data_IF_431520925046
#
_entry.id   IF_431520925046
#
_cell.length_a   1.000
_cell.length_b   1.000
_cell.length_c   1.000
_cell.angle_alpha   90.00
_cell.angle_beta   90.00
_cell.angle_gamma   90.00
#
_symmetry.space_group_name_H-M   'P 1'
#
loop_
_entity.id
_entity.type
_entity.pdbx_description
1 polymer ?
#
# COMPACT_ATOMS: atom_id res chain seq x y z
N UNK A 1 13.57 -10.29 32.43
CA UNK A 1 12.04 -10.39 32.41
C UNK A 1 11.80 -10.52 31.05
N UNK A 2 11.11 -11.57 30.85
CA UNK A 2 10.72 -12.07 29.03
C UNK A 2 9.24 -11.64 28.90
N UNK A 3 8.79 -10.03 28.30
CA UNK A 3 7.71 -10.05 28.17
C UNK A 3 7.44 -11.01 27.31
N UNK A 4 6.25 -11.27 27.54
CA UNK A 4 5.07 -12.34 27.22
C UNK A 4 5.05 -11.28 25.26
N UNK A 5 5.65 -11.64 24.55
CA UNK A 5 5.43 -11.89 22.67
C UNK A 5 4.69 -12.15 22.24
N UNK A 6 4.03 -11.37 21.58
CA UNK A 6 2.98 -11.64 20.83
C UNK A 6 2.65 -10.79 19.46
N UNK A 7 2.86 -11.84 18.49
CA UNK A 7 2.60 -11.61 16.78
C UNK A 7 0.93 -11.86 16.51
N UNK A 8 0.53 -10.61 15.95
CA UNK A 8 -0.97 -10.95 14.71
C UNK A 8 -0.36 -11.39 13.64
N UNK A 9 -1.45 -12.63 13.01
CA UNK A 9 -0.57 -13.45 12.26
C UNK A 9 -2.13 -12.49 11.40
N UNK A 10 -1.68 -11.65 9.87
CA UNK A 10 -2.78 -11.87 9.20
C UNK A 10 -2.85 -11.94 7.61
N UNK A 11 -4.08 -12.65 7.12
CA UNK A 11 -3.37 -13.78 6.12
C UNK A 11 -4.39 -13.70 4.91
N UNK A 12 -4.19 -13.84 3.70
CA UNK A 12 -4.83 -13.89 2.87
C UNK A 12 -5.34 -15.11 2.70
N UNK A 13 -6.32 -15.26 2.94
CA UNK A 13 -7.29 -17.10 3.09
C UNK A 13 -7.62 -17.75 2.09
N UNK A 14 -7.94 -16.36 1.48
CA UNK A 14 -8.58 -16.99 -0.38
C UNK A 14 -7.49 -17.57 -1.18
N UNK A 15 -6.01 -17.84 -0.18
CA UNK A 15 -5.32 -18.80 -1.61
C UNK A 15 -4.54 -19.56 -0.39
N UNK A 16 -4.39 -21.26 -0.77
CA UNK A 16 -3.97 -22.13 -0.02
C UNK A 16 -2.13 -22.51 0.35
N UNK A 17 -1.74 -21.56 -0.63
CA UNK A 17 -0.80 -21.31 -0.12
C UNK A 17 0.19 -20.65 0.74
N UNK A 18 -1.12 -19.26 1.06
CA UNK A 18 -0.82 -18.05 2.40
C UNK A 18 -1.34 -18.75 3.37
N UNK A 19 -2.51 -19.57 3.33
CA UNK A 19 -2.55 -20.51 4.72
C UNK A 19 -1.10 -21.35 4.97
N UNK A 20 -0.78 -22.31 3.97
CA UNK A 20 0.14 -22.83 4.11
C UNK A 20 1.61 -22.11 5.14
N UNK A 21 1.92 -21.61 4.46
CA UNK A 21 2.80 -20.56 5.07
C UNK A 21 2.59 -20.14 6.54
N UNK A 22 1.31 -19.64 6.59
CA UNK A 22 0.89 -19.12 7.67
C UNK A 22 1.33 -19.82 9.02
N UNK A 23 0.55 -21.17 8.87
CA UNK A 23 0.84 -22.29 9.76
C UNK A 23 2.10 -22.58 10.13
N UNK A 24 2.80 -22.78 8.85
CA UNK A 24 4.54 -22.90 9.32
C UNK A 24 5.14 -21.74 9.79
N UNK A 25 4.44 -20.56 9.79
CA UNK A 25 5.59 -19.44 10.28
C UNK A 25 4.42 -19.19 11.71
N UNK A 26 3.44 -19.60 11.85
CA UNK A 26 3.18 -19.76 12.86
C UNK A 26 3.63 -20.56 14.50
N UNK A 27 4.26 -22.07 13.74
CA UNK A 27 4.82 -23.33 14.70
C UNK A 27 6.38 -22.50 14.48
N UNK A 28 7.16 -22.23 13.71
CA UNK A 28 8.40 -21.66 14.18
C UNK A 28 8.47 -19.96 15.17
N UNK A 29 6.82 -19.62 15.18
CA UNK A 29 6.83 -18.23 16.76
C UNK A 29 6.90 -19.04 17.80
N UNK A 30 5.81 -20.01 17.43
CA UNK A 30 5.90 -20.86 18.74
C UNK A 30 6.92 -21.08 19.65
N UNK A 31 8.11 -22.15 18.73
CA UNK A 31 8.50 -22.54 19.00
C UNK A 31 9.65 -21.71 19.60
N UNK A 32 9.97 -20.28 19.48
CA UNK A 32 10.55 -19.34 19.74
C UNK A 32 10.32 -18.95 20.78
N UNK A 33 8.89 -19.09 21.31
CA UNK A 33 8.44 -18.99 22.39
C UNK A 33 7.42 -17.41 22.15
N UNK A 34 6.96 -17.26 21.19
CA UNK A 34 6.47 -16.26 20.77
C UNK A 34 4.55 -16.69 20.87
N UNK A 35 3.93 -15.63 21.51
CA UNK A 35 2.36 -16.06 21.22
C UNK A 35 1.96 -15.63 19.69
N UNK A 36 1.04 -16.19 19.00
CA UNK A 36 0.66 -16.28 17.89
C UNK A 36 -1.36 -15.93 18.22
N UNK A 37 -1.76 -14.67 17.78
CA UNK A 37 -2.88 -13.95 17.66
C UNK A 37 -3.04 -14.60 15.74
N UNK A 38 -4.55 -14.00 15.42
CA UNK A 38 -5.04 -14.06 14.53
C UNK A 38 -6.59 -13.69 14.21
N UNK A 39 -7.06 -12.91 13.54
CA UNK A 39 -7.94 -12.56 13.66
C UNK A 39 -9.54 -13.73 13.41
N UNK A 40 -10.07 -13.46 13.55
CA UNK A 40 -11.63 -14.54 13.84
C UNK A 40 -12.22 -14.53 12.37
N UNK A 41 -12.28 -13.73 11.45
CA UNK A 41 -12.41 -14.22 10.13
C UNK A 41 -11.60 -15.08 9.14
N UNK A 42 -9.94 -15.03 10.11
CA UNK A 42 -8.97 -16.43 9.46
C UNK A 42 -8.89 -17.54 10.30
N UNK A 43 -9.66 -17.35 11.44
CA UNK A 43 -9.28 -18.44 12.22
C UNK A 43 -9.74 -20.11 11.93
N UNK A 44 -10.44 -20.38 10.95
CA UNK A 44 -11.28 -21.54 10.94
C UNK A 44 -10.68 -22.10 9.66
N UNK A 45 -9.65 -20.68 8.64
CA UNK A 45 -9.01 -22.23 7.58
C UNK A 45 -7.99 -21.81 7.66
N UNK A 46 -7.07 -21.05 9.07
CA UNK A 46 -5.63 -21.15 9.90
C UNK A 46 -5.93 -22.48 10.48
N UNK A 47 -6.74 -22.69 11.24
CA UNK A 47 -7.33 -24.30 12.15
C UNK A 47 -5.47 -24.00 13.06
N UNK A 48 -5.26 -22.84 13.83
CA UNK A 48 -4.27 -22.65 14.10
C UNK A 48 -4.77 -23.13 16.01
N UNK A 49 -4.01 -24.33 16.48
CA UNK A 49 -5.09 -24.58 18.04
C UNK A 49 -4.62 -23.82 18.96
N UNK A 50 -3.20 -23.36 19.04
CA UNK A 50 -2.19 -22.79 20.25
C UNK A 50 -2.48 -20.90 19.77
N UNK A 51 -3.36 -20.25 18.75
CA UNK A 51 -3.41 -19.09 18.57
C UNK A 51 -4.32 -18.51 19.24
N UNK A 52 -4.26 -17.14 19.97
CA UNK A 52 -5.29 -16.27 20.25
C UNK A 52 -6.41 -16.06 19.01
N UNK A 53 -7.94 -15.90 19.27
CA UNK A 53 -8.60 -15.93 18.25
C UNK A 53 -9.10 -14.26 18.75
N UNK A 54 -8.72 -12.86 18.06
CA UNK A 54 -9.70 -12.17 18.43
C UNK A 54 -10.26 -11.37 17.15
N UNK A 55 -11.51 -10.98 17.43
CA UNK A 55 -12.11 -9.50 16.50
C UNK A 55 -11.43 -8.45 16.09
N UNK A 56 -11.67 -8.66 13.98
CA UNK A 56 -10.96 -7.74 13.28
C UNK A 56 -11.55 -5.82 13.74
N UNK A 57 -10.97 -5.39 14.90
CA UNK A 57 -11.10 -4.28 15.51
C UNK A 57 -10.15 -3.58 15.27
N UNK A 58 -9.85 -2.19 15.52
CA UNK A 58 -8.44 -1.20 15.40
C UNK A 58 -8.04 -1.99 16.37
N UNK A 59 -8.22 -2.59 17.73
CA UNK A 59 -7.41 -2.51 18.97
C UNK A 59 -6.89 -4.36 18.69
N UNK A 60 -7.52 -4.96 17.58
CA UNK A 60 -6.77 -6.07 17.61
C UNK A 60 -5.10 -6.74 17.85
N UNK A 61 -4.84 -5.42 17.14
CA UNK A 61 -2.95 -5.63 17.68
C UNK A 61 -2.68 -4.94 18.74
N UNK A 62 -3.55 -4.53 19.87
CA UNK A 62 -3.04 -4.08 21.17
C UNK A 62 -2.34 -5.77 21.75
N UNK A 63 -1.30 -5.02 22.41
CA UNK A 63 -0.06 -5.89 22.87
C UNK A 63 0.44 -6.40 21.86
N UNK A 64 0.42 -6.90 20.91
CA UNK A 64 1.44 -7.37 19.76
C UNK A 64 2.68 -6.32 19.35
N UNK A 65 3.73 -7.13 19.46
CA UNK A 65 4.68 -6.42 19.28
C UNK A 65 4.92 -6.19 17.85
N UNK A 66 4.09 -6.67 17.01
CA UNK A 66 4.09 -6.78 15.51
C UNK A 66 2.93 -7.47 14.54
N UNK A 67 2.25 -6.72 13.62
CA UNK A 67 1.59 -7.71 12.86
C UNK A 67 2.35 -8.16 11.63
N UNK A 68 2.24 -9.25 11.05
CA UNK A 68 2.76 -9.80 10.14
C UNK A 68 2.01 -10.73 8.87
N UNK A 69 2.34 -9.87 8.24
CA UNK A 69 0.67 -9.89 6.62
C UNK A 69 1.98 -11.05 6.08
N UNK A 70 0.91 -12.04 5.46
CA UNK A 70 0.80 -13.20 4.72
C UNK A 70 0.00 -12.45 2.92
N UNK A 71 0.68 -12.12 2.46
CA UNK A 71 -0.25 -11.46 1.09
C UNK A 71 0.29 -10.14 0.04
N UNK A 72 -0.73 -9.27 -0.29
CA UNK A 72 -0.02 -8.58 -1.57
C UNK A 72 -0.48 -7.24 -0.70
N UNK A 73 -0.34 -5.97 -0.82
CA UNK A 73 -0.52 -4.59 -0.73
C UNK A 73 -2.09 -4.48 0.29
N UNK A 74 -2.99 -5.56 -0.76
CA UNK A 74 -4.20 -5.40 -0.17
C UNK A 74 -4.90 -5.48 1.27
N UNK A 75 -3.65 -6.74 1.51
CA UNK A 75 -4.08 -7.60 2.87
C UNK A 75 -3.09 -6.89 4.01
N UNK A 76 -1.95 -5.93 3.52
CA UNK A 76 -1.41 -4.72 4.20
C UNK A 76 -2.28 -3.47 4.45
N UNK A 77 -2.86 -3.21 3.43
CA UNK A 77 -4.27 -2.57 3.66
C UNK A 77 -4.91 -2.38 4.55
N UNK A 78 -5.84 -3.97 4.77
CA UNK A 78 -6.16 -4.05 5.52
C UNK A 78 -5.98 -4.49 7.22
N UNK A 79 -4.39 -4.97 6.97
CA UNK A 79 -3.62 -4.71 8.45
C UNK A 79 -3.79 -3.52 9.18
N UNK A 80 -3.76 -2.57 8.29
CA UNK A 80 -2.95 -1.51 8.70
C UNK A 80 -4.79 -0.83 9.13
N UNK A 81 -5.78 -1.45 9.12
CA UNK A 81 -7.05 -0.81 9.69
C UNK A 81 -6.83 -1.39 11.40
N UNK A 82 -6.31 -2.83 11.59
CA UNK A 82 -6.10 -3.04 13.00
C UNK A 82 -4.96 -3.24 13.31
N UNK A 83 -4.11 -2.32 13.17
CA UNK A 83 -2.84 -2.23 13.36
C UNK A 83 -2.50 -0.58 13.86
N UNK A 84 -3.40 0.44 13.39
CA UNK A 84 -3.27 1.67 13.13
C UNK A 84 -3.35 2.37 14.57
N UNK A 85 -4.09 2.06 15.38
CA UNK A 85 -4.76 2.81 16.81
C UNK A 85 -3.97 2.56 17.62
N UNK A 86 -3.31 0.99 17.52
CA UNK A 86 -2.49 0.60 18.42
C UNK A 86 -1.12 0.85 18.17
N UNK A 87 -0.51 1.97 17.27
CA UNK A 87 0.48 2.07 16.12
C UNK A 87 1.79 0.81 16.08
N UNK A 88 0.97 -0.55 16.40
CA UNK A 88 1.67 -1.64 16.26
C UNK A 88 2.20 -1.89 14.54
N UNK A 89 3.72 -1.89 14.49
CA UNK A 89 4.51 -2.40 13.07
C UNK A 89 3.77 -3.23 12.25
N UNK A 90 3.64 -3.25 11.18
CA UNK A 90 3.32 -4.24 10.18
C UNK A 90 4.34 -5.14 8.91
N UNK A 91 4.38 -5.71 9.50
CA UNK A 91 5.64 -6.38 8.55
C UNK A 91 5.01 -7.51 7.08
N UNK A 92 4.74 -6.67 5.80
CA UNK A 92 4.14 -7.47 4.95
C UNK A 92 5.16 -8.52 3.79
N UNK A 93 4.90 -9.90 4.19
CA UNK A 93 5.87 -10.74 3.13
C UNK A 93 4.71 -11.15 1.95
N UNK A 94 4.96 -10.33 0.64
CA UNK A 94 4.65 -10.70 0.16
C UNK A 94 4.84 -11.93 -1.07
N UNK A 95 3.11 -12.72 -1.19
CA UNK A 95 3.28 -14.53 -1.61
C UNK A 95 3.03 -14.19 -3.36
N UNK A 96 3.60 -13.25 -3.93
CA UNK A 96 3.25 -13.19 -5.39
C UNK A 96 3.80 -12.05 -6.36
N UNK A 97 3.31 -10.82 -6.99
CA UNK A 97 3.26 -10.31 -7.65
C UNK A 97 4.35 -9.14 -6.53
N UNK A 98 5.36 -8.32 -7.10
CA UNK A 98 5.94 -7.12 -5.87
C UNK A 98 5.00 -6.44 -6.14
N UNK A 99 5.11 -5.83 -4.55
CA UNK A 99 4.42 -4.91 -4.02
C UNK A 99 4.95 -3.31 -3.85
N UNK A 100 4.22 -2.64 -3.24
CA UNK A 100 5.23 -1.14 -2.92
C UNK A 100 5.46 -0.95 -1.05
N UNK A 101 4.50 -1.81 -0.77
CA UNK A 101 4.25 -1.93 1.00
C UNK A 101 5.19 -3.31 1.27
N UNK A 102 4.88 -4.30 0.79
CA UNK A 102 5.47 -5.56 1.79
C UNK A 102 7.40 -5.04 1.47
N UNK A 103 7.57 -5.84 2.57
CA UNK A 103 9.00 -5.83 2.46
C UNK A 103 9.97 -7.18 2.14
N UNK A 104 9.07 -8.21 2.32
CA UNK A 104 9.68 -9.21 2.10
C UNK A 104 9.38 -10.34 0.81
N UNK A 105 9.54 -11.54 0.20
CA UNK A 105 8.68 -12.30 -0.35
C UNK A 105 8.98 -13.56 -0.17
N UNK A 106 8.38 -14.11 -0.41
CA UNK A 106 7.31 -15.46 0.23
C UNK A 106 9.09 -16.60 -0.24
N UNK A 107 9.87 -16.76 -0.59
CA UNK A 107 11.03 -17.82 -0.36
C UNK A 107 12.13 -17.54 0.55
N UNK A 108 11.82 -15.90 1.32
CA UNK A 108 12.64 -15.21 1.93
C UNK A 108 12.15 -15.49 3.82
N UNK A 109 10.71 -15.88 3.73
CA UNK A 109 10.20 -16.38 5.29
C UNK A 109 10.69 -16.65 6.02
N UNK A 110 11.76 -17.78 5.89
CA UNK A 110 12.39 -18.44 7.12
C UNK A 110 13.24 -17.63 7.91
N UNK A 111 13.97 -16.67 7.16
CA UNK A 111 14.76 -15.46 7.38
C UNK A 111 13.82 -14.32 7.79
N UNK A 112 12.59 -13.54 7.06
CA UNK A 112 11.86 -13.26 7.86
C UNK A 112 11.26 -13.22 9.60
N UNK A 113 11.26 -14.40 9.86
CA UNK A 113 10.72 -15.20 10.95
C UNK A 113 11.67 -14.84 11.30
N UNK A 114 13.52 -15.38 11.25
CA UNK A 114 14.48 -15.40 12.02
C UNK A 114 14.41 -13.54 12.69
N UNK A 115 14.49 -12.68 11.28
CA UNK A 115 14.33 -11.02 11.90
C UNK A 115 13.04 -10.76 13.06
N UNK A 116 12.32 -11.49 12.87
CA UNK A 116 11.13 -10.99 13.75
C UNK A 116 11.72 -11.89 15.18
N UNK A 117 12.28 -12.93 15.31
CA UNK A 117 12.40 -13.74 16.41
C UNK A 117 13.19 -12.65 17.12
N UNK A 118 14.39 -12.19 16.55
CA UNK A 118 15.53 -11.50 16.72
C UNK A 118 15.36 -9.77 17.08
N UNK A 119 14.37 -9.83 16.80
CA UNK A 119 13.85 -7.85 16.38
C UNK A 119 14.87 -7.20 15.76
N UNK A 120 15.35 -8.10 14.69
CA UNK A 120 16.52 -7.08 13.34
C UNK A 120 15.52 -6.37 12.67
N UNK A 121 14.67 -5.19 12.78
CA UNK A 121 13.57 -4.66 12.20
C UNK A 121 13.80 -2.99 12.16
N UNK A 122 14.07 -2.17 11.82
CA UNK A 122 13.82 -0.68 11.91
C UNK A 122 12.28 -0.33 11.49
N UNK A 123 11.51 0.46 11.86
CA UNK A 123 10.14 1.09 11.90
C UNK A 123 9.99 2.11 11.42
N UNK A 124 9.61 2.23 9.91
CA UNK A 124 9.11 3.47 8.96
C UNK A 124 8.25 4.21 9.33
N UNK A 125 7.20 5.14 9.61
CA UNK A 125 6.19 5.67 9.24
C UNK A 125 5.82 6.32 8.06
N UNK A 126 4.98 5.90 7.59
CA UNK A 126 3.61 6.15 6.69
C UNK A 126 2.95 7.19 6.91
N UNK A 127 2.53 8.18 6.00
CA UNK A 127 1.41 9.18 6.33
C UNK A 127 0.19 9.21 6.24
N UNK A 128 -0.67 9.26 6.53
CA UNK A 128 -2.28 9.25 6.26
C UNK A 128 -2.83 9.88 6.13
N UNK A 129 -4.16 9.83 5.31
CA UNK A 129 -4.84 11.28 5.23
C UNK A 129 -6.17 11.17 6.06
N UNK A 130 -6.65 11.99 7.08
CA UNK A 130 -7.74 11.97 7.71
C UNK A 130 -8.81 13.24 6.57
N UNK A 131 -9.73 12.05 6.87
CA UNK A 131 -10.75 12.76 5.92
C UNK A 131 -12.26 12.71 6.52
N UNK A 132 -12.86 13.97 6.52
CA UNK A 132 -14.09 14.15 7.35
C UNK A 132 -15.05 14.63 5.82
N UNK A 133 -16.89 14.07 5.96
CA UNK A 133 -17.53 14.14 5.66
C UNK A 133 -18.62 15.34 6.36
N UNK A 134 -19.33 16.12 5.65
CA UNK A 134 -20.38 17.33 6.71
C UNK A 134 -21.08 17.75 5.59
N UNK A 135 -22.56 17.64 6.06
CA UNK A 135 -23.64 18.01 5.44
C UNK A 135 -24.48 18.78 6.45
N UNK A 136 -24.48 20.33 5.87
CA UNK A 136 -25.25 20.96 6.83
C UNK A 136 -24.95 21.69 7.86
N UNK A 137 -23.33 21.31 7.90
CA UNK A 137 -22.31 22.15 9.02
C UNK A 137 -22.30 20.73 10.03
N UNK A 138 -23.14 19.80 9.49
CA UNK A 138 -23.15 18.19 10.60
C UNK A 138 -21.93 17.25 10.04
N UNK A 139 -21.07 17.05 10.80
CA UNK A 139 -20.11 15.63 10.67
C UNK A 139 -20.69 14.21 10.58
N UNK A 140 -20.94 13.85 9.03
CA UNK A 140 -21.78 12.60 8.84
C UNK A 140 -20.37 11.43 8.98
N UNK A 141 -19.47 11.73 8.55
CA UNK A 141 -18.47 10.86 8.81
C UNK A 141 -16.90 11.10 8.59
N UNK A 142 -16.09 10.01 9.24
CA UNK A 142 -14.74 10.22 9.82
C UNK A 142 -14.17 9.13 9.46
N UNK A 143 -12.91 9.12 8.34
CA UNK A 143 -12.40 8.26 7.35
C UNK A 143 -10.80 8.55 8.05
N UNK A 144 -10.30 7.81 7.31
CA UNK A 144 -8.59 7.59 6.99
C UNK A 144 -8.20 7.23 5.37
N UNK A 145 -7.00 7.39 5.27
CA UNK A 145 -6.44 6.33 4.06
C UNK A 145 -5.03 6.58 4.22
N UNK A 146 -4.29 5.39 4.23
CA UNK A 146 -3.05 5.30 3.84
C UNK A 146 -2.65 5.17 2.25
N UNK A 147 -3.49 4.89 1.39
CA UNK A 147 -2.95 5.13 0.18
C UNK A 147 -3.61 6.44 -0.82
N UNK A 148 -4.80 6.36 -0.52
CA UNK A 148 -5.54 7.27 -1.26
C UNK A 148 -7.16 7.73 -0.48
N UNK A 149 -7.98 8.65 -0.99
CA UNK A 149 -9.46 8.77 -0.67
C UNK A 149 -9.63 9.33 -1.65
N UNK A 150 -10.45 9.02 -3.28
CA UNK A 150 -11.18 8.85 -3.29
C UNK A 150 -12.66 9.58 -3.82
N UNK A 151 -13.35 10.46 -4.19
CA UNK A 151 -14.70 11.08 -4.36
C UNK A 151 -14.85 10.71 -5.60
N UNK A 152 -16.09 10.18 -5.82
CA UNK A 152 -16.11 9.31 -7.10
C UNK A 152 -17.53 9.50 -7.26
N UNK A 153 -18.33 9.45 -8.50
CA UNK A 153 -19.29 9.91 -9.28
C UNK A 153 -20.36 8.28 -8.82
N UNK A 154 -21.56 7.80 -8.43
CA UNK A 154 -22.05 7.01 -8.03
C UNK A 154 -22.48 6.33 -8.93
N UNK A 155 -22.94 6.79 -9.66
CA UNK A 155 -23.90 6.48 -11.20
C UNK A 155 -23.09 6.92 -12.50
N UNK A 156 -23.22 5.83 -13.44
CA UNK A 156 -22.32 6.15 -14.57
C UNK A 156 -22.54 7.29 -15.38
N UNK A 157 -24.45 7.40 -15.19
CA UNK A 157 -24.84 8.45 -16.15
C UNK A 157 -24.76 10.02 -15.94
N UNK A 158 -23.89 10.38 -15.07
CA UNK A 158 -24.15 11.61 -14.46
C UNK A 158 -22.42 11.75 -14.07
N UNK A 159 -22.35 13.27 -14.11
CA UNK A 159 -20.77 13.72 -14.03
C UNK A 159 -20.94 14.43 -12.06
N UNK A 160 -20.14 14.30 -11.44
CA UNK A 160 -20.03 14.96 -10.30
C UNK A 160 -19.84 16.04 -11.10
N UNK A 161 -20.12 17.22 -9.82
CA UNK A 161 -19.39 19.12 -10.13
C UNK A 161 -19.58 19.58 -9.13
N UNK A 162 -18.38 19.39 -8.83
CA UNK A 162 -17.47 19.33 -7.10
C UNK A 162 -16.52 20.86 -7.43
N UNK A 163 -16.51 21.84 -6.43
CA UNK A 163 -15.71 22.97 -6.22
C UNK A 163 -14.30 22.49 -5.49
N UNK A 164 -13.29 21.95 -6.16
CA UNK A 164 -12.08 22.32 -5.02
C UNK A 164 -11.05 23.71 -4.76
N UNK A 165 -10.95 23.05 -3.13
CA UNK A 165 -10.47 24.57 -2.54
C UNK A 165 -9.11 23.70 -1.58
N UNK A 166 -7.92 24.85 -1.43
CA UNK A 166 -6.94 24.58 -0.81
C UNK A 166 -6.65 25.66 0.03
N UNK A 167 -6.77 25.55 1.45
CA UNK A 167 -6.19 26.10 2.55
C UNK A 167 -7.46 27.14 2.79
N UNK A 168 -8.64 27.10 2.63
CA UNK A 168 -9.89 27.49 2.56
C UNK A 168 -10.02 28.76 1.49
N UNK A 169 -9.39 28.36 0.45
CA UNK A 169 -9.40 29.11 -1.13
C UNK A 169 -10.14 28.28 -2.36
N UNK A 170 -11.15 28.85 -3.09
CA UNK A 170 -11.15 28.14 -4.24
C UNK A 170 -10.25 28.13 -4.77
N UNK A 171 -9.89 26.92 -5.53
CA UNK A 171 -9.01 26.40 -6.46
C UNK A 171 -9.60 26.33 -8.19
N UNK A 172 -10.48 25.52 -8.05
CA UNK A 172 -10.83 25.52 -9.53
C UNK A 172 -12.69 24.59 -9.35
N UNK A 173 -13.54 25.04 -9.86
CA UNK A 173 -14.69 24.24 -10.60
C UNK A 173 -14.71 23.42 -11.54
N UNK A 174 -15.05 22.12 -11.54
CA UNK A 174 -15.23 21.56 -12.37
C UNK A 174 -16.18 20.19 -12.50
N UNK A 175 -16.92 19.82 -14.00
CA UNK A 175 -18.03 18.45 -13.21
C UNK A 175 -16.30 17.65 -13.99
N UNK A 176 -17.03 15.85 -13.41
CA UNK A 176 -16.40 15.18 -14.07
C UNK A 176 -16.34 14.06 -13.22
N UNK A 177 -15.63 12.78 -13.39
CA UNK A 177 -15.95 11.47 -12.50
C UNK A 177 -15.68 11.53 -11.32
N UNK A 178 -14.71 12.33 -10.95
CA UNK A 178 -14.40 13.08 -9.44
C UNK A 178 -13.25 13.03 -9.11
N UNK A 179 -12.71 13.28 -8.04
CA UNK A 179 -11.03 13.44 -7.98
C UNK A 179 -10.70 12.67 -6.31
N UNK A 180 -9.26 12.49 -6.88
CA UNK A 180 -8.53 11.42 -5.74
C UNK A 180 -7.43 11.82 -4.88
N UNK A 181 -7.54 12.24 -3.63
CA UNK A 181 -6.46 12.63 -2.97
C UNK A 181 -5.67 11.73 -2.21
N UNK A 182 -4.08 11.65 -2.53
CA UNK A 182 -3.34 10.47 -2.29
C UNK A 182 -2.52 11.17 -1.42
N UNK A 183 -1.92 10.27 -0.49
CA UNK A 183 -0.64 10.33 0.02
C UNK A 183 0.67 10.05 -0.44
N UNK A 184 2.05 10.44 -0.29
CA UNK A 184 2.99 9.84 -1.43
C UNK A 184 3.02 8.21 -1.40
N UNK A 185 2.52 7.39 -0.57
CA UNK A 185 2.66 5.97 -0.42
C UNK A 185 1.57 5.46 -2.00
N UNK A 186 0.33 6.07 -1.41
CA UNK A 186 -0.70 5.93 -2.31
C UNK A 186 -0.30 6.64 -4.21
N UNK A 187 0.94 7.43 -4.01
CA UNK A 187 0.83 7.97 -5.21
C UNK A 187 1.51 7.09 -6.59
N UNK A 188 1.61 5.49 -6.24
CA UNK A 188 1.57 4.47 -6.93
C UNK A 188 0.94 3.59 -7.18
N UNK A 189 -0.28 3.41 -6.71
CA UNK A 189 -1.96 3.20 -6.61
C UNK A 189 -2.83 3.58 -7.60
N UNK A 190 -3.94 4.54 -6.91
CA UNK A 190 -4.95 4.80 -7.79
C UNK A 190 -4.84 5.96 -8.11
N UNK A 191 -4.05 6.64 -7.31
CA UNK A 191 -3.58 8.30 -8.35
C UNK A 191 -2.70 8.38 -9.24
N UNK A 192 -1.85 7.07 -9.23
CA UNK A 192 -0.95 6.88 -10.67
C UNK A 192 -1.61 6.66 -11.67
N UNK A 193 -2.85 5.69 -11.67
CA UNK A 193 -3.59 5.30 -13.02
C UNK A 193 -4.41 6.13 -13.40
N UNK A 194 -4.77 7.23 -12.17
CA UNK A 194 -5.22 8.75 -12.60
C UNK A 194 -4.43 9.47 -13.55
N UNK A 195 -3.13 9.25 -13.59
CA UNK A 195 -2.26 10.38 -14.34
C UNK A 195 -1.74 11.38 -12.92
N UNK A 196 -1.84 11.27 -12.00
CA UNK A 196 -0.72 11.59 -10.89
C UNK A 196 0.51 11.34 -10.92
N UNK A 197 1.55 12.13 -10.42
CA UNK A 197 2.72 11.89 -10.30
C UNK A 197 3.48 10.53 -9.95
N UNK A 198 4.55 10.09 -9.53
CA UNK A 198 5.20 8.91 -8.65
C UNK A 198 5.82 10.36 -7.53
N UNK A 199 5.84 9.68 -6.10
CA UNK A 199 6.04 11.33 -4.63
C UNK A 199 6.53 10.25 -4.01
N UNK A 200 8.41 9.94 -4.11
CA UNK A 200 8.75 9.08 -2.87
C UNK A 200 8.28 9.43 -1.60
N UNK A 201 8.07 8.27 -0.82
CA UNK A 201 7.65 8.04 0.19
C UNK A 201 7.46 8.62 1.61
N UNK A 202 9.16 9.47 1.51
CA UNK A 202 9.23 10.52 2.52
C UNK A 202 9.35 11.79 2.04
N UNK A 203 9.29 11.82 1.08
CA UNK A 203 8.56 13.44 0.50
C UNK A 203 7.30 13.67 1.19
N UNK A 204 6.92 14.28 2.59
CA UNK A 204 5.75 14.44 3.06
C UNK A 204 4.80 15.46 1.68
N UNK A 205 3.73 14.95 1.43
CA UNK A 205 2.95 15.81 0.19
C UNK A 205 1.51 15.53 0.15
N UNK A 206 0.00 15.88 0.14
CA UNK A 206 -0.88 15.51 -0.40
C UNK A 206 -1.65 15.83 -1.90
N UNK A 207 -1.44 14.89 -2.59
CA UNK A 207 -1.61 14.93 -4.07
C UNK A 207 -2.96 15.10 -4.40
N UNK A 208 -3.21 15.69 -5.10
CA UNK A 208 -5.07 15.84 -5.63
C UNK A 208 -4.90 15.71 -7.37
N UNK A 209 -5.70 14.49 -7.52
CA UNK A 209 -5.88 14.11 -8.63
C UNK A 209 -7.22 14.39 -9.49
N UNK A 210 -7.63 14.93 -10.41
CA UNK A 210 -8.85 15.45 -10.83
C UNK A 210 -8.89 13.99 -11.59
N UNK A 211 -10.51 13.42 -11.76
CA UNK A 211 -10.75 12.46 -12.81
C UNK A 211 -11.67 12.29 -14.21
N UNK A 212 -11.26 12.91 -15.30
CA UNK A 212 -12.19 13.05 -16.33
C UNK A 212 -12.56 14.49 -16.12
N UNK A 213 -11.77 15.27 -15.48
CA UNK A 213 -12.32 16.42 -15.58
C UNK A 213 -12.37 17.35 -16.81
N UNK A 214 -13.55 17.82 -16.84
CA UNK A 214 -13.57 18.75 -17.99
C UNK A 214 -13.78 20.28 -17.73
N UNK A 215 -12.90 20.18 -17.59
CA UNK A 215 -12.09 22.02 -17.24
C UNK A 215 -10.65 22.01 -17.81
N UNK A 216 -10.62 23.48 -18.65
CA UNK A 216 -9.34 24.29 -19.27
C UNK A 216 -7.75 23.76 -18.62
N UNK A 217 -8.20 23.63 -17.06
CA UNK A 217 -7.15 23.36 -15.95
C UNK A 217 -7.51 21.77 -15.03
N UNK A 218 -6.74 20.85 -15.34
CA UNK A 218 -7.15 19.78 -14.93
C UNK A 218 -5.94 18.79 -14.57
N UNK A 219 -4.99 19.32 -13.96
CA UNK A 219 -4.02 18.97 -13.63
C UNK A 219 -3.89 18.40 -12.47
N UNK A 220 -2.80 17.48 -12.14
CA UNK A 220 -2.66 16.63 -10.97
C UNK A 220 -1.58 17.62 -9.95
N UNK A 221 -1.97 17.94 -9.18
CA UNK A 221 -1.70 19.06 -8.06
C UNK A 221 -0.97 18.46 -6.70
N UNK A 222 0.02 18.83 -6.79
CA UNK A 222 1.15 18.36 -5.32
C UNK A 222 1.27 19.72 -3.92
N UNK A 223 0.41 19.61 -3.06
CA UNK A 223 0.30 20.60 -1.90
C UNK A 223 1.50 20.02 -1.03
N UNK A 224 1.14 21.33 -0.13
CA UNK A 224 1.97 20.93 1.26
C UNK A 224 1.31 19.74 2.24
N UNK A 225 1.81 19.16 3.35
CA UNK A 225 1.25 17.81 3.96
C UNK A 225 0.99 19.02 5.19
N UNK A 226 0.57 20.26 5.22
CA UNK A 226 0.38 21.24 6.36
C UNK A 226 -1.09 21.73 5.58
N UNK A 227 -1.43 21.90 4.14
CA UNK A 227 -2.57 22.03 3.45
C UNK A 227 -4.00 20.89 3.98
N UNK A 228 -5.23 21.56 3.60
CA UNK A 228 -6.26 21.09 4.15
C UNK A 228 -6.52 20.95 2.48
N UNK A 229 -7.19 20.17 2.07
CA UNK A 229 -8.07 20.01 0.64
C UNK A 229 -9.46 19.83 0.78
N UNK A 230 -10.01 21.12 0.61
CA UNK A 230 -12.16 20.64 0.49
C UNK A 230 -12.27 20.39 -0.79
N UNK A 231 -13.48 19.63 -0.51
CA UNK A 231 -14.20 19.19 -1.74
C UNK A 231 -15.73 19.56 -1.75
N UNK A 232 -16.28 20.30 -2.71
CA UNK A 232 -17.81 20.53 -1.98
C UNK A 232 -18.47 20.16 -3.39
N UNK A 233 -19.67 19.40 -2.82
CA UNK A 233 -20.31 18.25 -4.26
C UNK A 233 -21.51 19.28 -4.38
N UNK A 234 -21.62 20.50 -5.63
CA UNK A 234 -22.44 21.03 -5.87
C UNK A 234 -23.77 20.42 -5.93
N UNK A 235 -24.72 21.20 -5.30
CA UNK A 235 -26.33 20.49 -5.18
C UNK A 235 -26.95 21.56 -6.36
N UNK A 236 -27.60 20.70 -7.54
CA UNK A 236 -28.58 21.00 -8.04
C UNK A 236 -29.67 19.84 -8.45
N UNK A 237 -30.28 20.27 -10.05
CA UNK A 237 -31.88 19.89 -9.55
C UNK A 237 -31.04 17.96 -10.32
N UNK A 238 -30.21 18.08 -10.73
CA UNK A 238 -29.33 16.95 -11.64
C UNK A 238 -28.61 15.91 -10.93
N UNK A 239 -27.93 17.25 -9.77
CA UNK A 239 -27.23 16.34 -8.54
C UNK A 239 -27.00 14.88 -8.38
N UNK A 240 -25.98 13.89 -8.94
CA UNK A 240 -26.13 12.76 -8.43
C UNK A 240 -25.31 12.27 -6.97
N UNK A 241 -25.77 11.61 -6.56
CA UNK A 241 -24.69 11.50 -5.12
C UNK A 241 -23.12 11.21 -5.63
N UNK A 242 -22.07 11.17 -4.87
CA UNK A 242 -20.88 10.87 -4.50
C UNK A 242 -20.45 10.00 -3.83
N UNK A 243 -19.49 9.09 -3.94
CA UNK A 243 -19.34 7.82 -2.92
C UNK A 243 -17.82 8.10 -2.47
N UNK A 244 -17.29 8.68 -1.32
CA UNK A 244 -16.11 8.36 -0.72
C UNK A 244 -15.61 6.87 -0.75
N UNK A 245 -14.40 6.59 -1.35
CA UNK A 245 -13.21 5.28 -1.27
C UNK A 245 -12.35 6.20 -0.57
N UNK A 246 -11.56 5.30 0.51
CA UNK A 246 -10.48 5.07 1.59
C UNK A 246 -9.67 3.98 1.07
N UNK A 247 -8.68 4.03 0.47
CA UNK A 247 -7.76 2.55 -0.16
C UNK A 247 -8.54 1.53 -0.88
N UNK A 248 -9.56 2.10 -1.23
CA UNK A 248 -10.38 0.90 -2.11
C UNK A 248 -11.39 0.06 -1.55
N UNK A 249 -11.07 0.28 -0.08
CA UNK A 249 -11.93 -0.78 0.92
C UNK A 249 -13.58 -0.19 1.46
N UNK A 250 -12.92 1.17 2.27
CA UNK A 250 -14.29 1.78 2.95
C UNK A 250 -14.51 2.64 2.30
N UNK A 251 -16.39 2.55 2.34
CA UNK A 251 -16.84 3.35 1.32
C UNK A 251 -18.10 4.62 2.17
N UNK A 252 -18.12 5.11 1.98
CA UNK A 252 -19.05 6.64 2.25
C UNK A 252 -20.27 6.97 1.41
N UNK A 253 -21.54 7.27 1.50
CA UNK A 253 -21.76 7.88 0.71
C UNK A 253 -21.66 9.30 0.97
N UNK A 254 -21.83 10.46 -0.07
CA UNK A 254 -21.75 11.92 0.01
C UNK A 254 -22.93 12.31 -0.55
N UNK A 255 -24.05 12.60 -0.48
CA UNK A 255 -25.12 13.35 -0.41
C UNK A 255 -24.37 15.16 -1.26
N UNK A 256 -25.52 15.29 -2.32
CA UNK A 256 -24.91 16.72 -2.95
C UNK A 256 -25.50 17.42 -2.10
N UNK A 257 -24.52 18.69 -1.71
CA UNK A 257 -24.42 19.52 -0.75
C UNK A 257 -23.09 19.46 0.27
N UNK A 258 -22.70 18.16 0.13
CA UNK A 258 -21.49 17.79 1.11
C UNK A 258 -20.65 18.86 0.82
N UNK A 259 -19.68 18.09 2.14
CA UNK A 259 -18.41 19.11 2.20
C UNK A 259 -17.46 17.89 2.45
N UNK A 260 -16.36 17.89 1.71
CA UNK A 260 -15.23 16.09 2.29
C UNK A 260 -14.07 17.35 2.36
N UNK A 261 -13.32 17.72 3.60
CA UNK A 261 -12.08 17.66 3.68
C UNK A 261 -11.24 16.34 4.21
N UNK A 262 -9.92 17.01 3.49
CA UNK A 262 -9.05 15.99 3.36
C UNK A 262 -7.66 16.49 3.91
N UNK A 263 -6.77 16.20 4.86
CA UNK A 263 -5.74 16.39 5.34
C UNK A 263 -4.81 15.97 5.70
N UNK A 264 -3.64 16.38 6.12
CA UNK A 264 -2.76 14.87 6.62
C UNK A 264 -3.30 14.21 8.05
N UNK A 265 -3.11 12.79 8.11
CA UNK A 265 -4.06 12.51 9.63
C UNK A 265 -3.08 12.26 10.87
N UNK A 266 -3.56 12.65 11.42
CA UNK A 266 -2.54 12.49 12.88
C UNK A 266 -2.02 11.21 13.38
N UNK A 267 -2.39 9.94 13.08
CA UNK A 267 -1.76 8.50 12.91
C UNK A 267 -1.29 8.31 12.05
N UNK A 268 0.46 8.11 11.77
CA UNK A 268 0.83 7.47 10.78
C UNK A 268 0.53 5.94 10.97
N UNK A 269 0.69 5.28 9.94
CA UNK A 269 0.39 3.42 9.58
C UNK A 269 2.45 3.55 9.54
N UNK A 270 2.70 2.30 10.40
CA UNK A 270 4.20 1.60 11.13
C UNK A 270 4.06 0.55 10.18
N UNK A 271 5.11 1.10 9.45
CA UNK A 271 5.90 -0.62 8.56
C UNK A 271 7.20 -0.85 8.76
N UNK A 272 7.29 -2.02 9.48
CA UNK A 272 8.55 -2.70 9.64
C UNK A 272 9.40 -3.14 8.79
N UNK A 273 10.95 -2.66 8.89
CA UNK A 273 11.66 -3.00 7.43
C UNK A 273 13.29 -3.53 7.80
N UNK A 274 13.62 -4.67 6.97
CA UNK A 274 14.68 -5.21 7.25
C UNK A 274 15.81 -4.73 6.32
N UNK A 275 15.57 -3.92 5.14
CA UNK A 275 17.13 -3.74 4.45
C UNK A 275 16.13 -2.51 4.16
N UNK A 276 16.88 -1.40 3.92
CA UNK A 276 16.87 -0.15 3.38
C UNK A 276 16.96 -0.31 1.90
N UNK A 277 16.14 -1.15 1.53
CA UNK A 277 16.39 -1.33 -0.60
C UNK A 277 15.56 0.34 -0.91
N UNK A 278 16.78 0.72 -1.88
CA UNK A 278 15.43 2.49 -2.41
C UNK A 278 14.78 2.01 -3.27
N UNK A 279 13.80 3.19 -2.90
CA UNK A 279 12.24 2.72 -3.51
C UNK A 279 12.58 3.00 -5.13
N UNK A 280 13.84 3.32 -5.47
CA UNK A 280 13.99 3.43 -7.11
C UNK A 280 14.03 1.93 -7.53
N UNK A 281 14.70 0.96 -6.26
CA UNK A 281 14.81 -0.74 -7.15
C UNK A 281 13.04 -1.36 -6.95
N UNK A 282 12.15 -0.88 -6.19
CA UNK A 282 10.62 -1.53 -5.84
C UNK A 282 9.91 -0.64 -7.43
N UNK A 283 10.47 0.35 -7.83
CA UNK A 283 9.78 1.11 -8.79
C UNK A 283 10.18 0.43 -10.09
N UNK A 284 11.20 0.50 -10.35
CA UNK A 284 12.09 -0.92 -11.25
C UNK A 284 11.36 -2.19 -11.85
N UNK A 285 11.42 -2.68 -10.33
CA UNK A 285 11.11 -4.31 -10.30
C UNK A 285 9.49 -4.24 -10.55
N UNK A 286 8.81 -3.39 -10.05
CA UNK A 286 6.92 -3.15 -10.19
C UNK A 286 6.97 -3.06 -11.67
N UNK A 287 7.33 -1.88 -12.04
CA UNK A 287 7.04 -1.31 -13.87
C UNK A 287 8.03 -2.10 -14.39
N UNK A 288 8.25 -3.18 -14.74
CA UNK A 288 9.78 -3.44 -15.15
C UNK A 288 10.34 -2.37 -16.53
N UNK A 289 11.03 -1.73 -15.35
CA UNK A 289 11.37 -0.42 -16.19
C UNK A 289 13.23 -0.61 -16.68
N UNK A 290 13.35 -0.26 -18.09
CA UNK A 290 14.49 -0.86 -18.98
C UNK A 290 15.45 -0.01 -18.36
N UNK A 291 16.18 -0.58 -17.18
CA UNK A 291 17.27 0.31 -16.35
C UNK A 291 18.51 0.28 -17.53
N UNK A 292 18.56 -0.46 -18.24
CA UNK A 292 19.86 -0.98 -19.85
C UNK A 292 19.15 -0.18 -20.78
N UNK A 293 19.82 1.13 -21.09
CA UNK A 293 19.77 1.61 -22.24
C UNK A 293 19.57 0.57 -23.67
N UNK A 294 19.40 0.84 -24.79
CA UNK A 294 19.16 0.16 -25.58
C UNK A 294 20.57 0.07 -25.98
N UNK A 295 22.10 0.85 -25.98
CA UNK A 295 22.91 0.58 -26.79
C UNK A 295 23.69 -0.49 -25.53
N UNK A 296 23.07 -0.57 -24.33
CA UNK A 296 23.94 -2.05 -23.11
C UNK A 296 23.55 -3.05 -23.79
N UNK A 297 22.16 -3.61 -24.20
CA UNK A 297 21.54 -5.13 -25.07
C UNK A 297 22.56 -4.95 -26.08
N UNK A 298 22.93 -4.26 -27.03
CA UNK A 298 23.74 -4.75 -28.24
C UNK A 298 25.19 -4.69 -27.78
N UNK A 299 25.56 -4.76 -26.95
CA UNK A 299 26.43 -5.00 -26.15
C UNK A 299 26.97 -6.26 -25.34
N UNK A 300 25.91 -6.66 -24.87
CA UNK A 300 25.95 -7.97 -24.14
C UNK A 300 25.59 -8.92 -25.44
N UNK A 301 24.69 -8.73 -26.10
CA UNK A 301 24.23 -9.70 -27.58
C UNK A 301 25.59 -9.99 -28.38
N UNK A 302 26.25 -9.08 -28.33
CA UNK A 302 28.05 -9.18 -29.21
C UNK A 302 28.73 -9.98 -28.31
N UNK A 303 28.44 -10.48 -26.94
CA UNK A 303 29.91 -10.80 -26.23
C UNK A 303 29.33 -11.94 -25.87
N UNK A 304 28.59 -12.39 -26.40
CA UNK A 304 28.09 -14.00 -26.13
C UNK A 304 28.37 -15.39 -27.01
N UNK A 305 28.77 -14.90 -28.24
CA UNK A 305 29.24 -15.78 -29.21
C UNK A 305 30.72 -16.01 -29.11
N UNK A 306 31.52 -15.20 -28.61
CA UNK A 306 33.00 -15.46 -28.82
C UNK A 306 33.97 -16.32 -27.32
N UNK A 307 33.13 -16.93 -26.35
CA UNK A 307 33.38 -17.21 -25.41
C UNK A 307 32.98 -19.05 -25.62
N UNK A 308 32.81 -19.59 -27.07
CA UNK A 308 32.51 -20.79 -27.14
C UNK A 308 32.99 -21.48 -28.23
N UNK A 309 34.41 -20.76 -28.97
CA UNK A 309 34.43 -21.09 -30.02
C UNK A 309 36.10 -21.56 -29.50
N UNK A 310 36.98 -21.49 -27.96
CA UNK A 310 37.74 -21.62 -27.90
C UNK A 310 38.62 -22.80 -27.14
N UNK A 311 37.87 -23.85 -26.94
CA UNK A 311 38.12 -25.29 -26.23
C UNK A 311 37.42 -26.43 -26.71
N UNK A 312 37.74 -26.48 -28.37
CA UNK A 312 37.85 -27.71 -28.65
C UNK A 312 39.69 -28.35 -30.03
N UNK A 313 40.09 -28.05 -29.17
CA UNK A 313 41.39 -29.47 -29.94
C UNK A 313 42.70 -29.46 -29.06
N UNK A 314 43.39 -29.89 -28.92
CA UNK A 314 44.96 -29.84 -28.15
C UNK A 314 45.78 -30.40 -30.11
N UNK A 315 46.57 -29.62 -30.06
CA UNK A 315 47.48 -30.65 -30.93
C UNK A 315 47.69 -31.52 -30.35
N UNK A 316 47.64 -32.74 -31.21
CA UNK A 316 48.47 -33.76 -31.51
C UNK A 316 50.48 -33.42 -31.36
N UNK A 317 50.83 -33.95 -30.78
CA UNK A 317 52.31 -34.15 -30.30
C UNK A 317 52.25 -35.89 -30.85
N UNK A 318 52.71 -35.61 -32.31
CA UNK A 318 53.82 -36.95 -32.28
C UNK A 318 53.86 -37.24 -33.54
N UNK A 319 55.36 -37.31 -34.35
CA UNK A 319 56.01 -37.67 -35.39
C UNK A 319 57.02 -37.13 -35.48
N UNK A 320 57.93 -37.49 -35.30
CA UNK A 320 59.69 -37.01 -35.80
C UNK A 320 59.78 -38.58 -36.86
N UNK A 321 61.06 -38.33 -37.67
CA UNK A 321 61.87 -38.85 -37.29
C UNK A 321 62.93 -37.62 -37.82
#
# INVERSE_FOLDING_TARGET
MNQDRTVLLVVHTGRPEAVSLARAAADRLHDAGIRVRVLRSEADELALASAEVVEASGDAAAGCEIVMVLGGDGTILRSAEVARTTRTPILGVNLGHVGFLAESERDDLAATIDHVVHRRYAVEERMTLDVTVTLDGVVTARQWALNDASLEKSARERMLEIVVEVDGRPLSRWGGDGIVASTPTGSTAYAFSAGGPIVWPEVEAILAVPLSAHALFARPLVVSPRSVIAVELLQHYNAGPGVLWCDGRRTESVPPGSRVEIRRGDLPVRLARFHQAPFTDRLVRKFDLPVHGWRGRVRRERREPELSADLRNPPDVDAAP
#
